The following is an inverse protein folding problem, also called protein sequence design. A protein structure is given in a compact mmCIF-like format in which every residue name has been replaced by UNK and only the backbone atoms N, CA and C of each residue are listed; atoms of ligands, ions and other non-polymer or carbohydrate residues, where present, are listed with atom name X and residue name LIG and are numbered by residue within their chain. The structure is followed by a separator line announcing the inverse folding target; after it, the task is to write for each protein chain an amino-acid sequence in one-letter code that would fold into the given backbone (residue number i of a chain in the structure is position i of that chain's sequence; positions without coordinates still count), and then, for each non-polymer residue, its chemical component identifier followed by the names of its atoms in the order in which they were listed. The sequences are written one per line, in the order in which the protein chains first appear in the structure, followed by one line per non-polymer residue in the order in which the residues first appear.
data_IF_997343460197
#
_entry.id   IF_997343460197
#
_cell.length_a   1.000
_cell.length_b   1.000
_cell.length_c   1.000
_cell.angle_alpha   90.00
_cell.angle_beta   90.00
_cell.angle_gamma   90.00
#
_symmetry.space_group_name_H-M   'P 1'
#
loop_
_entity.id
_entity.type
_entity.pdbx_description
1 polymer ?
#
# COMPACT_ATOMS: atom_id res chain seq x y z
N UNK A 1 -8.24 -9.05 -4.27
CA UNK A 1 -6.74 -9.18 -5.13
C UNK A 1 -7.36 -8.66 -6.48
N UNK A 2 -6.14 -8.68 -7.65
CA UNK A 2 -6.81 -8.51 -8.49
C UNK A 2 -6.92 -9.95 -9.78
N UNK A 3 -7.29 -9.90 -11.15
CA UNK A 3 -7.19 -10.76 -12.01
C UNK A 3 -6.04 -12.02 -11.92
N UNK A 4 -6.25 -13.00 -12.40
CA UNK A 4 -5.39 -13.90 -12.31
C UNK A 4 -4.38 -13.68 -13.17
N UNK A 5 -4.16 -13.21 -14.20
CA UNK A 5 -3.10 -12.56 -15.27
C UNK A 5 -1.74 -11.45 -14.59
N UNK A 6 -2.77 -10.48 -13.77
CA UNK A 6 -2.11 -9.28 -13.19
C UNK A 6 -1.35 -10.09 -12.13
N UNK A 7 -2.07 -11.30 -11.39
CA UNK A 7 -1.52 -11.74 -10.10
C UNK A 7 -0.13 -12.90 -10.76
N UNK A 8 -0.59 -13.25 -11.72
CA UNK A 8 0.67 -14.31 -12.04
C UNK A 8 1.89 -13.55 -12.52
N UNK A 9 1.94 -11.97 -13.17
CA UNK A 9 2.96 -11.22 -13.74
C UNK A 9 3.49 -10.92 -12.02
N UNK A 10 2.89 -10.08 -11.43
CA UNK A 10 3.22 -9.51 -10.17
C UNK A 10 4.14 -10.75 -9.43
N UNK A 11 3.61 -11.84 -9.29
CA UNK A 11 4.54 -13.25 -8.62
C UNK A 11 5.60 -13.65 -9.13
N UNK A 12 5.67 -13.27 -10.56
CA UNK A 12 7.08 -13.80 -11.16
C UNK A 12 7.84 -12.58 -11.23
N UNK A 13 7.40 -11.33 -11.50
CA UNK A 13 8.62 -9.92 -11.20
C UNK A 13 8.79 -9.52 -10.15
N UNK A 14 8.08 -10.09 -9.10
CA UNK A 14 8.58 -9.25 -7.84
C UNK A 14 8.20 -10.45 -6.32
N UNK A 15 7.15 -11.34 -6.62
CA UNK A 15 7.15 -12.61 -5.29
C UNK A 15 8.77 -13.10 -5.32
N UNK A 16 8.70 -14.12 -6.40
CA UNK A 16 9.16 -14.88 -7.02
C UNK A 16 11.32 -15.02 -6.57
N UNK A 17 11.25 -13.77 -6.29
CA UNK A 17 13.11 -13.74 -5.84
C UNK A 17 13.44 -13.98 -4.48
N UNK A 18 11.71 -13.67 -3.42
CA UNK A 18 11.95 -13.73 -1.66
C UNK A 18 11.49 -14.81 -1.21
N UNK A 19 10.17 -15.29 -1.83
CA UNK A 19 8.88 -15.94 -0.97
C UNK A 19 9.66 -17.51 -2.21
N UNK A 20 9.39 -18.75 -1.13
CA UNK A 20 9.17 -20.11 -1.74
C UNK A 20 8.03 -20.70 -2.98
N UNK A 21 7.36 -19.78 -2.12
CA UNK A 21 6.00 -20.47 -3.28
C UNK A 21 4.59 -19.22 -3.88
N UNK A 22 4.00 -19.20 -4.56
CA UNK A 22 2.94 -17.65 -4.34
C UNK A 22 2.29 -17.52 -3.66
N UNK A 23 1.81 -18.70 -2.67
CA UNK A 23 0.52 -18.80 -1.94
C UNK A 23 0.81 -18.24 -0.57
N UNK A 24 2.26 -17.81 -0.19
CA UNK A 24 3.13 -17.61 0.92
C UNK A 24 3.39 -15.98 0.47
N UNK A 25 3.41 -15.50 -0.88
CA UNK A 25 3.52 -14.54 -0.84
C UNK A 25 2.15 -13.41 -1.28
N UNK A 26 1.11 -14.19 -2.00
CA UNK A 26 0.11 -13.46 -1.84
C UNK A 26 -0.58 -13.59 -0.27
N UNK A 27 -0.16 -14.47 0.62
CA UNK A 27 -0.88 -14.55 1.67
C UNK A 27 -0.53 -13.51 2.88
N UNK A 28 0.88 -13.38 2.53
CA UNK A 28 1.24 -11.93 3.00
C UNK A 28 0.85 -10.53 2.30
N UNK A 29 0.67 -10.46 1.11
CA UNK A 29 -0.16 -9.52 1.04
C UNK A 29 -1.37 -9.82 1.68
N UNK A 30 -2.18 -10.62 1.32
CA UNK A 30 -3.83 -10.44 2.18
C UNK A 30 -3.52 -10.24 3.39
N UNK A 31 -2.57 -10.92 4.39
CA UNK A 31 -2.41 -10.40 5.65
C UNK A 31 -2.28 -8.53 6.04
N UNK A 32 -1.30 -8.17 5.14
CA UNK A 32 -0.93 -6.84 5.41
C UNK A 32 -2.20 -5.73 5.02
N UNK A 33 -2.96 -6.15 3.41
CA UNK A 33 -4.03 -6.12 3.50
C UNK A 33 -5.38 -5.39 4.56
N UNK A 34 -5.65 -6.75 4.95
CA UNK A 34 -6.76 -6.60 5.75
C UNK A 34 -6.62 -5.93 7.03
N UNK A 35 -5.26 -5.77 7.38
CA UNK A 35 -4.39 -5.36 8.36
C UNK A 35 -4.99 -3.44 8.65
N UNK A 36 -4.83 -3.18 7.31
CA UNK A 36 -4.68 -1.82 7.17
C UNK A 36 -6.40 -1.11 6.84
N UNK A 37 -6.89 0.07 7.60
CA UNK A 37 -8.00 0.30 7.25
C UNK A 37 -8.14 1.31 6.41
N UNK A 38 -8.57 1.26 5.20
CA UNK A 38 -8.45 1.87 3.78
C UNK A 38 -9.47 3.14 4.25
N UNK A 39 -9.27 4.23 3.97
CA UNK A 39 -10.15 5.62 4.54
C UNK A 39 -11.11 5.63 3.00
N UNK A 40 -11.92 6.37 3.18
CA UNK A 40 -12.58 6.60 1.73
C UNK A 40 -12.33 8.15 0.62
N UNK A 41 -11.40 7.69 0.39
CA UNK A 41 -10.99 9.27 -0.12
C UNK A 41 -11.43 9.76 -1.65
N UNK A 42 -12.19 8.65 -1.88
CA UNK A 42 -14.01 9.93 -2.47
C UNK A 42 -14.26 11.09 -2.16
N UNK A 43 -14.45 10.63 -0.91
CA UNK A 43 -14.97 11.53 0.25
C UNK A 43 -14.41 13.15 0.24
N UNK A 44 -13.31 12.84 0.33
CA UNK A 44 -12.30 13.85 0.17
C UNK A 44 -12.54 14.98 -0.89
N UNK A 45 -12.69 16.47 0.08
CA UNK A 45 -13.05 17.68 -0.94
C UNK A 45 -11.50 18.03 -1.72
N UNK A 46 -11.50 17.89 -3.17
CA UNK A 46 -9.99 17.82 -4.02
C UNK A 46 -8.64 16.98 -2.92
N UNK A 47 -8.62 16.00 -3.37
CA UNK A 47 -7.84 15.52 -2.48
C UNK A 47 -6.29 15.88 -2.81
N UNK A 48 -5.86 16.30 -2.12
CA UNK A 48 -3.84 16.25 -1.85
C UNK A 48 -3.06 15.48 -1.14
N UNK A 49 -1.87 15.56 -1.60
CA UNK A 49 -1.46 14.60 -0.63
C UNK A 49 -1.19 15.04 0.41
N UNK A 50 -1.44 16.00 1.47
CA UNK A 50 -1.49 15.56 2.90
C UNK A 50 -2.81 15.50 2.98
N UNK A 51 -3.80 15.92 3.07
CA UNK A 51 -5.26 15.27 2.81
C UNK A 51 -5.33 13.29 2.69
N UNK A 52 -4.98 13.17 2.05
CA UNK A 52 -4.75 11.77 2.15
C UNK A 52 -4.33 11.00 3.07
N UNK A 53 -2.85 11.45 2.65
CA UNK A 53 -1.96 11.09 4.19
C UNK A 53 -2.81 10.65 5.56
N UNK A 54 -3.45 12.26 5.89
CA UNK A 54 -3.84 12.09 7.18
C UNK A 54 -5.11 11.47 7.45
N UNK A 55 -6.00 11.36 6.02
CA UNK A 55 -7.33 9.84 6.47
C UNK A 55 -6.85 8.96 6.72
N UNK A 56 -5.25 8.56 5.94
CA UNK A 56 -5.44 7.06 6.32
C UNK A 56 -4.61 7.13 8.06
N UNK A 57 -4.01 8.15 8.40
CA UNK A 57 -3.27 8.48 9.75
C UNK A 57 -4.02 7.86 10.57
N UNK A 58 -5.52 8.69 10.77
CA UNK A 58 -6.44 9.23 11.58
C UNK A 58 -7.15 7.58 12.05
N UNK A 59 -7.18 6.54 11.05
CA UNK A 59 -7.74 5.32 11.23
C UNK A 59 -7.11 4.39 11.38
N UNK A 60 -5.45 4.45 11.35
CA UNK A 60 -4.24 3.57 11.46
C UNK A 60 -3.18 4.14 12.68
N UNK A 61 -3.44 4.65 13.51
CA UNK A 61 -2.75 5.36 14.39
C UNK A 61 -2.54 4.52 15.83
N UNK A 62 -1.70 4.14 16.27
CA UNK A 62 -0.40 4.74 16.02
C UNK A 62 0.59 3.69 15.38
N UNK A 63 0.31 3.06 14.67
CA UNK A 63 0.99 2.17 13.84
C UNK A 63 1.53 2.60 12.75
N UNK A 64 0.38 3.25 12.17
CA UNK A 64 1.20 3.94 10.68
C UNK A 64 1.20 5.06 10.65
N UNK A 65 2.66 5.53 10.23
CA UNK A 65 2.91 7.32 10.17
C UNK A 65 3.19 7.52 9.06
N UNK A 66 3.58 9.07 8.86
CA UNK A 66 3.20 9.92 7.87
C UNK A 66 4.72 9.34 6.29
N UNK A 67 5.63 9.29 6.89
CA UNK A 67 6.95 9.00 6.57
C UNK A 67 7.19 7.52 6.07
N UNK A 68 5.67 6.87 6.46
CA UNK A 68 6.06 5.01 5.59
C UNK A 68 4.80 5.47 4.48
N UNK A 69 4.02 5.94 4.22
CA UNK A 69 2.99 6.27 3.32
C UNK A 69 3.54 7.29 1.94
N UNK A 70 4.12 6.62 0.73
CA UNK A 70 4.14 7.66 -0.64
C UNK A 70 2.66 7.73 -1.40
N UNK A 71 2.67 8.91 -1.88
CA UNK A 71 1.31 9.16 -2.44
C UNK A 71 1.84 9.54 -4.22
N UNK A 72 1.32 8.75 -4.77
CA UNK A 72 1.22 8.87 -6.52
C UNK A 72 -0.37 10.07 -6.97
N UNK A 73 0.53 10.25 -7.49
CA UNK A 73 -0.66 11.50 -8.47
C UNK A 73 -0.56 11.28 -9.88
N UNK A 74 -1.56 11.18 -10.63
CA UNK A 74 -1.13 11.45 -12.32
C UNK A 74 -1.10 12.91 -12.53
N UNK A 75 -0.54 12.93 -14.37
CA UNK A 75 -0.23 14.40 -14.64
C UNK A 75 -2.04 14.81 -14.32
N UNK A 76 -2.46 15.78 -14.01
CA UNK A 76 -3.92 16.25 -13.89
C UNK A 76 -4.90 15.81 -11.98
N UNK A 77 -3.75 15.38 -11.70
CA UNK A 77 -4.39 15.79 -9.65
C UNK A 77 -5.19 14.60 -9.44
N UNK A 78 -5.30 13.38 -10.35
CA UNK A 78 -6.10 12.68 -9.34
C UNK A 78 -5.02 11.42 -9.03
N UNK A 79 -5.78 10.44 -7.68
CA UNK A 79 -5.01 9.27 -7.33
C UNK A 79 -4.68 8.43 -8.11
N UNK A 80 -3.08 8.16 -8.29
CA UNK A 80 -2.89 7.33 -9.46
C UNK A 80 -2.76 5.53 -8.29
N UNK A 81 -1.83 5.62 -6.91
CA UNK A 81 -1.16 4.96 -6.30
C UNK A 81 -0.61 5.36 -4.80
N UNK A 82 -1.25 4.59 -3.57
CA UNK A 82 -0.51 4.49 -2.35
C UNK A 82 0.21 3.60 -2.24
N UNK A 83 1.73 3.64 -1.66
CA UNK A 83 2.48 3.25 -1.29
C UNK A 83 2.36 3.14 0.03
N UNK A 84 2.77 1.94 0.63
CA UNK A 84 2.86 1.79 2.05
C UNK A 84 4.69 1.08 2.04
N UNK A 85 5.43 1.19 3.27
CA UNK A 85 6.85 0.46 3.64
C UNK A 85 6.91 0.20 4.34
N UNK A 86 7.56 -1.50 4.59
CA UNK A 86 7.42 -2.54 5.47
C UNK A 86 9.13 -3.05 5.81
N UNK A 87 9.48 -3.08 6.50
CA UNK A 87 10.51 -3.62 7.16
C UNK A 87 10.26 -5.82 6.75
N UNK A 88 11.46 -6.39 6.84
CA UNK A 88 10.93 -8.00 6.36
C UNK A 88 10.29 -8.72 7.61
N UNK A 89 9.98 -7.88 8.37
CA UNK A 89 8.76 -8.18 10.01
C UNK A 89 7.41 -7.05 9.43
N UNK A 90 7.35 -7.12 8.68
CA UNK A 90 5.85 -5.96 8.25
C UNK A 90 5.68 -4.83 9.44
N UNK A 91 6.81 -4.89 9.95
CA UNK A 91 6.57 -3.27 10.40
C UNK A 91 6.73 -1.98 9.70
N UNK A 92 6.12 -1.04 9.89
CA UNK A 92 5.89 0.23 9.09
C UNK A 92 7.22 0.62 9.28
N UNK A 93 8.32 1.35 7.96
CA UNK A 93 9.49 1.85 7.95
C UNK A 93 9.15 3.11 7.08
N UNK A 94 10.05 3.70 7.36
CA UNK A 94 10.18 5.25 6.52
C UNK A 94 10.22 4.73 4.98
N UNK A 95 9.90 5.36 3.99
CA UNK A 95 10.09 4.88 2.49
C UNK A 95 11.37 5.07 2.05
N UNK A 96 11.85 4.94 1.99
CA UNK A 96 13.42 5.00 1.78
C UNK A 96 13.70 5.68 -0.09
N UNK A 97 13.16 5.13 -0.70
CA UNK A 97 13.00 5.20 -2.11
C UNK A 97 12.29 6.04 -2.99
#
# INVERSE_FOLDING_TARGET
MPDEDLMQAEWEKHGSCYYKTATDYFKAIEYLFNQLKIPNIRALNQPTLSSIKNAFLTLNSPQLFSSAIQVYMKKGGQLQEIRLCYDLQYNFIDCTQ
#
